data_IF_014997313531
#
_entry.id   IF_014997313531
#
_cell.length_a   1.000
_cell.length_b   1.000
_cell.length_c   1.000
_cell.angle_alpha   90.00
_cell.angle_beta   90.00
_cell.angle_gamma   90.00
#
_symmetry.space_group_name_H-M   'P 1'
#
loop_
_entity.id
_entity.type
_entity.pdbx_description
1 polymer ?
#
# COMPACT_ATOMS: atom_id res chain seq x y z
N UNK A 1 -24.21 -60.56 2.68
CA UNK A 1 -23.48 -61.24 3.10
C UNK A 1 -22.15 -61.25 2.98
N UNK A 2 -21.45 -60.64 3.54
CA UNK A 2 -21.11 -60.19 4.94
C UNK A 2 -20.46 -59.34 5.46
N UNK A 3 -19.78 -58.87 6.73
CA UNK A 3 -18.90 -57.72 7.10
C UNK A 3 -17.67 -58.45 7.14
N UNK A 4 -16.93 -57.48 6.81
CA UNK A 4 -15.66 -57.62 7.60
C UNK A 4 -15.09 -56.04 8.58
N UNK A 5 -15.85 -56.03 9.36
CA UNK A 5 -15.22 -54.74 10.06
C UNK A 5 -14.52 -55.19 10.46
N UNK A 6 -12.85 -54.31 10.75
CA UNK A 6 -11.81 -54.36 11.31
C UNK A 6 -11.83 -52.93 12.55
N UNK A 7 -12.50 -53.23 13.79
CA UNK A 7 -11.71 -52.57 14.69
C UNK A 7 -10.54 -52.53 14.84
N UNK A 8 -10.33 -51.28 14.77
CA UNK A 8 -8.84 -50.69 14.70
C UNK A 8 -9.52 -49.53 16.73
N UNK A 9 -8.32 -50.37 17.63
CA UNK A 9 -8.78 -49.70 18.90
C UNK A 9 -8.95 -47.94 19.04
N UNK A 10 -9.72 -48.34 19.86
CA UNK A 10 -10.01 -46.47 20.70
C UNK A 10 -8.43 -46.01 21.23
N UNK A 11 -7.76 -45.41 20.37
CA UNK A 11 -6.86 -44.64 20.60
C UNK A 11 -7.74 -43.76 21.67
N UNK A 12 -7.15 -43.93 22.84
CA UNK A 12 -7.49 -42.30 23.87
C UNK A 12 -6.37 -41.78 23.43
N UNK A 13 -6.96 -40.68 22.73
CA UNK A 13 -6.39 -39.18 22.92
C UNK A 13 -6.01 -38.97 23.88
N UNK A 14 -4.82 -39.18 24.57
CA UNK A 14 -4.73 -38.23 25.57
C UNK A 14 -4.64 -36.41 25.00
N UNK A 15 -5.29 -36.11 26.06
CA UNK A 15 -6.09 -34.60 25.67
C UNK A 15 -4.91 -33.66 26.13
N UNK A 16 -4.02 -33.34 25.12
CA UNK A 16 -3.00 -32.24 24.25
C UNK A 16 -4.02 -31.86 24.03
N UNK A 17 -5.21 -30.72 25.05
CA UNK A 17 -5.56 -29.50 24.80
C UNK A 17 -4.25 -29.11 24.32
N UNK A 18 -4.04 -28.83 22.79
CA UNK A 18 -3.11 -27.84 22.16
C UNK A 18 -3.24 -26.83 23.00
N UNK A 19 -2.12 -26.14 23.70
CA UNK A 19 -2.06 -24.83 24.49
C UNK A 19 -2.14 -23.98 23.10
N UNK A 20 -3.30 -23.44 23.76
CA UNK A 20 -3.74 -22.00 22.03
C UNK A 20 -2.79 -21.38 22.50
N UNK A 21 -1.44 -21.11 23.22
CA UNK A 21 -0.69 -20.18 23.05
C UNK A 21 -0.58 -19.66 22.15
N UNK A 22 -0.59 -19.98 20.64
CA UNK A 22 -1.12 -19.31 19.29
C UNK A 22 -1.93 -18.04 20.15
N UNK A 23 -1.66 -16.64 19.73
CA UNK A 23 -1.97 -15.49 19.88
C UNK A 23 -3.09 -15.24 19.19
N UNK A 24 -4.00 -15.79 19.01
CA UNK A 24 -5.44 -15.66 18.41
C UNK A 24 -5.90 -14.71 17.73
N UNK A 25 -5.38 -13.68 17.79
CA UNK A 25 -5.81 -12.67 17.15
C UNK A 25 -7.16 -11.80 16.96
N UNK A 26 -7.80 -12.29 17.62
CA UNK A 26 -9.71 -12.42 17.58
C UNK A 26 -10.06 -11.35 17.10
N UNK A 27 -9.85 -10.46 17.84
CA UNK A 27 -10.40 -9.01 18.02
C UNK A 27 -10.06 -8.17 17.03
N UNK A 28 -8.92 -8.81 15.38
CA UNK A 28 -8.72 -8.44 14.31
C UNK A 28 -9.35 -9.17 13.34
N UNK A 29 -9.40 -10.92 13.77
CA UNK A 29 -9.54 -11.67 12.53
C UNK A 29 -11.08 -11.41 12.85
N UNK A 30 -12.01 -11.38 13.74
CA UNK A 30 -13.34 -11.05 13.73
C UNK A 30 -14.08 -9.79 13.12
N UNK A 31 -13.17 -9.00 12.85
CA UNK A 31 -13.93 -8.13 12.16
C UNK A 31 -14.37 -8.07 11.02
N UNK A 32 -15.65 -8.04 10.59
CA UNK A 32 -16.34 -8.40 8.94
C UNK A 32 -16.43 -6.93 8.58
N UNK A 33 -16.34 -6.64 7.27
CA UNK A 33 -16.00 -5.45 6.67
C UNK A 33 -17.24 -5.48 5.30
N UNK A 34 -17.82 -4.64 4.94
CA UNK A 34 -18.63 -4.60 4.02
C UNK A 34 -17.13 -5.18 2.80
N UNK A 35 -17.71 -5.99 1.87
CA UNK A 35 -17.15 -6.26 0.61
C UNK A 35 -17.45 -5.24 -0.74
N UNK A 36 -16.53 -4.52 -1.20
CA UNK A 36 -16.12 -3.14 -1.89
C UNK A 36 -17.74 -4.39 -3.15
N UNK A 37 -18.12 -3.12 -4.07
CA UNK A 37 -18.90 -3.85 -4.83
C UNK A 37 -17.44 -3.39 -5.74
N UNK A 38 -17.33 -4.67 -6.97
CA UNK A 38 -16.30 -4.13 -8.49
C UNK A 38 -17.21 -3.33 -9.27
N UNK A 39 -17.12 -2.35 -9.80
CA UNK A 39 -17.50 -1.42 -11.03
C UNK A 39 -16.74 -2.01 -12.45
N UNK A 40 -16.75 -2.05 -13.12
CA UNK A 40 -16.29 -2.40 -14.10
C UNK A 40 -16.52 -0.86 -15.50
N UNK A 41 -15.47 -0.59 -16.03
CA UNK A 41 -15.72 0.63 -17.09
C UNK A 41 -16.72 0.52 -17.80
N UNK A 42 -18.02 1.20 -18.35
CA UNK A 42 -19.15 1.45 -18.86
C UNK A 42 -20.33 0.95 -17.76
N UNK A 43 -20.15 0.69 -16.52
CA UNK A 43 -21.21 0.02 -15.61
C UNK A 43 -22.00 1.97 -15.51
N UNK A 44 -23.75 1.67 -15.31
CA UNK A 44 -24.54 2.75 -15.05
C UNK A 44 -24.33 3.22 -13.91
N UNK A 45 -23.46 4.49 -13.60
CA UNK A 45 -23.37 4.98 -12.55
C UNK A 45 -24.90 5.17 -11.83
N UNK A 46 -25.46 4.91 -10.62
CA UNK A 46 -26.42 4.95 -9.93
C UNK A 46 -26.54 6.14 -9.30
N UNK A 47 -27.37 7.10 -9.57
CA UNK A 47 -27.30 8.72 -9.13
C UNK A 47 -27.65 8.55 -7.58
N UNK A 48 -27.63 7.69 -7.00
CA UNK A 48 -28.03 7.76 -5.37
C UNK A 48 -26.45 7.69 -4.27
N UNK A 49 -25.56 7.09 -5.64
CA UNK A 49 -24.72 6.74 -4.67
C UNK A 49 -23.39 7.80 -4.85
N UNK A 50 -23.46 7.99 -3.40
CA UNK A 50 -22.31 8.98 -3.41
C UNK A 50 -20.92 8.13 -3.09
N UNK A 51 -20.11 9.04 -4.04
CA UNK A 51 -18.68 9.05 -4.53
C UNK A 51 -17.61 9.90 -3.83
N UNK A 52 -16.38 9.58 -2.76
CA UNK A 52 -15.47 10.53 -2.28
C UNK A 52 -15.16 10.87 -3.71
N UNK A 53 -14.70 12.39 -3.00
CA UNK A 53 -14.11 13.15 -3.88
C UNK A 53 -12.73 12.98 -3.85
N UNK A 54 -12.21 12.81 -2.90
CA UNK A 54 -10.34 12.37 -3.58
C UNK A 54 -10.54 10.13 -3.15
N UNK A 55 -9.90 9.95 -3.77
CA UNK A 55 -9.03 8.54 -3.71
C UNK A 55 -8.27 8.49 -2.94
N UNK A 56 -8.43 7.37 -1.86
CA UNK A 56 -7.38 6.94 -0.77
C UNK A 56 -5.59 7.13 -1.44
N UNK A 57 -4.96 7.56 -0.85
CA UNK A 57 -3.34 7.56 -1.18
C UNK A 57 -3.34 5.85 -1.13
N UNK A 58 -3.75 4.88 0.00
CA UNK A 58 -3.18 3.93 0.56
C UNK A 58 -4.63 2.91 0.07
N UNK A 59 -3.78 1.29 0.20
CA UNK A 59 -4.46 0.33 -0.46
C UNK A 59 -5.28 0.00 0.96
N UNK A 60 -6.53 -0.25 1.06
CA UNK A 60 -7.47 -0.93 1.86
C UNK A 60 -6.91 -2.21 2.75
N UNK A 61 -7.38 -1.88 3.94
CA UNK A 61 -6.35 -3.02 4.93
C UNK A 61 -7.24 -4.33 4.80
N UNK A 62 -7.01 -5.47 5.39
CA UNK A 62 -8.02 -6.11 5.13
C UNK A 62 -8.46 -6.70 5.93
N UNK A 63 -8.07 -6.26 7.48
CA UNK A 63 -9.19 -5.89 8.75
C UNK A 63 -9.82 -5.18 9.66
N UNK A 64 -9.55 -4.26 8.49
CA UNK A 64 -9.91 -2.67 8.45
C UNK A 64 -9.86 -1.93 9.86
N UNK A 65 -10.39 -1.09 10.24
CA UNK A 65 -10.11 -0.27 11.65
C UNK A 65 -10.53 -0.86 12.59
N UNK A 66 -9.94 -1.13 13.80
CA UNK A 66 -10.26 -1.59 15.02
C UNK A 66 -11.35 -0.85 15.92
N UNK A 67 -12.33 -1.64 16.25
CA UNK A 67 -13.41 -1.30 16.39
C UNK A 67 -13.88 -0.85 18.17
N UNK A 68 -12.63 -2.23 19.03
CA UNK A 68 -12.54 -1.61 20.45
C UNK A 68 -11.63 -0.65 20.91
N UNK A 69 -10.20 -0.90 20.33
CA UNK A 69 -9.22 0.27 21.01
C UNK A 69 -8.78 1.13 20.15
N UNK A 70 -9.65 1.71 19.26
CA UNK A 70 -9.13 3.29 17.99
C UNK A 70 -8.10 3.70 18.65
N UNK A 71 -7.27 3.62 19.72
CA UNK A 71 -5.77 4.16 20.38
C UNK A 71 -4.95 3.31 19.27
N UNK A 72 -5.24 2.15 19.58
CA UNK A 72 -4.49 1.34 18.95
C UNK A 72 -4.28 1.66 16.77
N UNK A 73 -5.03 1.84 16.20
CA UNK A 73 -5.18 2.58 14.98
C UNK A 73 -3.67 3.68 14.81
N UNK A 74 -3.48 4.41 15.71
CA UNK A 74 -2.35 5.48 15.54
C UNK A 74 -1.08 5.13 15.57
N UNK A 75 -1.02 3.80 16.01
CA UNK A 75 0.92 3.60 16.28
C UNK A 75 0.85 1.89 16.00
N UNK A 76 2.02 1.65 16.28
CA UNK A 76 2.34 -0.28 16.58
C UNK A 76 2.01 -0.82 17.69
N UNK A 77 0.77 -1.24 17.81
CA UNK A 77 0.49 -2.19 19.39
C UNK A 77 0.65 -3.31 19.13
N UNK A 78 0.89 -4.34 18.21
CA UNK A 78 1.79 -5.60 17.69
C UNK A 78 0.34 -6.37 18.00
N UNK A 79 -0.67 -6.01 17.62
CA UNK A 79 -1.75 -6.77 18.38
C UNK A 79 -2.18 -6.90 19.71
N UNK A 80 -1.34 -6.15 20.46
CA UNK A 80 -2.09 -5.72 21.91
C UNK A 80 -3.15 -5.03 21.91
N UNK A 81 -4.71 -5.39 22.80
CA UNK A 81 -5.58 -4.63 22.94
C UNK A 81 -5.85 -4.06 24.48
N UNK A 82 -6.62 -3.57 24.96
CA UNK A 82 -7.22 -3.38 26.31
C UNK A 82 -7.81 -4.82 26.95
N UNK A 83 -7.22 -4.90 27.82
CA UNK A 83 -7.99 -6.32 28.60
C UNK A 83 -8.81 -6.03 29.73
N UNK A 84 -10.01 -6.29 29.88
CA UNK A 84 -11.13 -5.69 30.64
C UNK A 84 -11.07 -7.10 31.93
N UNK A 85 -11.33 -6.81 32.89
CA UNK A 85 -11.70 -8.14 34.19
C UNK A 85 -11.99 -7.63 35.75
N UNK A 86 -11.56 -8.01 36.43
CA UNK A 86 -11.81 -7.90 38.29
C UNK A 86 -10.85 -7.89 38.66
N UNK A 87 -10.71 -7.06 39.53
CA UNK A 87 -9.91 -7.16 40.49
C UNK A 87 -10.40 -8.14 41.84
N UNK A 88 -9.91 -9.08 42.44
CA UNK A 88 -10.74 -9.51 43.50
C UNK A 88 -9.70 -9.33 44.77
N UNK A 89 -10.95 -9.21 46.02
CA UNK A 89 -10.25 -9.20 47.22
C UNK A 89 -9.97 -10.53 47.78
N UNK A 90 -9.64 -11.08 48.80
CA UNK A 90 -8.72 -11.96 49.73
C UNK A 90 -10.57 -12.59 49.92
N UNK A 91 -11.60 -11.45 50.45
CA UNK A 91 -12.55 -12.15 50.61
C UNK A 91 -13.66 -12.13 49.32
N UNK A 92 -12.70 -12.38 48.06
CA UNK A 92 -13.69 -12.65 46.52
C UNK A 92 -14.80 -11.61 46.25
N UNK A 93 -14.36 -10.77 46.95
CA UNK A 93 -15.57 -8.99 46.33
C UNK A 93 -14.65 -8.77 44.89
N UNK A 94 -15.45 -8.68 43.89
CA UNK A 94 -15.04 -8.68 42.06
C UNK A 94 -15.30 -7.32 41.80
N UNK A 95 -14.40 -6.41 42.05
CA UNK A 95 -14.52 -4.96 41.38
C UNK A 95 -13.70 -4.96 39.86
N UNK A 96 -14.64 -4.40 38.92
CA UNK A 96 -14.61 -3.94 37.20
C UNK A 96 -13.00 -3.08 37.18
N UNK A 97 -11.79 -3.83 36.82
CA UNK A 97 -10.84 -3.22 36.00
C UNK A 97 -10.07 -3.44 35.13
N UNK A 98 -9.38 -2.27 34.10
CA UNK A 98 -8.91 -2.71 32.85
C UNK A 98 -7.24 -2.60 32.97
N UNK A 99 -6.76 -3.62 32.16
CA UNK A 99 -5.18 -3.45 32.06
C UNK A 99 -5.19 -3.47 30.43
N UNK A 100 -3.87 -1.81 30.64
CA UNK A 100 -3.50 -1.10 29.41
C UNK A 100 -1.85 -1.97 29.02
N UNK A 101 -1.93 -1.66 27.72
CA UNK A 101 -0.42 -2.24 26.93
C UNK A 101 0.29 -1.41 27.34
N UNK A 102 1.51 -1.76 27.83
CA UNK A 102 2.75 -0.63 28.14
C UNK A 102 3.15 -0.13 26.81
N UNK A 103 2.41 1.43 26.66
CA UNK A 103 2.22 1.83 25.17
C UNK A 103 3.80 3.39 25.70
N UNK A 104 4.73 3.60 24.58
CA UNK A 104 5.87 4.34 24.53
C UNK A 104 5.41 5.19 23.25
N UNK A 105 6.25 6.85 23.41
CA UNK A 105 6.09 7.31 22.29
C UNK A 105 7.93 7.41 21.95
N UNK A 106 8.34 6.99 20.99
CA UNK A 106 9.27 6.81 19.92
C UNK A 106 9.63 7.01 19.02
N UNK A 107 10.91 7.81 18.58
CA UNK A 107 11.30 8.21 17.41
C UNK A 107 11.85 6.74 16.58
N UNK A 108 11.89 6.19 15.39
CA UNK A 108 12.45 5.71 15.08
C UNK A 108 12.87 5.66 13.51
N UNK A 109 14.15 5.72 13.58
CA UNK A 109 14.38 5.62 11.55
C UNK A 109 14.26 5.00 10.82
N UNK A 110 13.81 5.14 9.45
CA UNK A 110 13.23 4.35 8.47
C UNK A 110 14.20 4.42 7.35
N UNK A 111 15.10 3.64 7.02
CA UNK A 111 15.87 3.24 5.97
C UNK A 111 15.40 3.63 4.60
N UNK A 112 14.26 3.06 4.00
CA UNK A 112 13.39 3.41 2.57
C UNK A 112 13.37 4.80 2.77
N UNK A 113 12.57 5.38 3.73
CA UNK A 113 11.84 6.56 3.86
C UNK A 113 12.65 7.76 4.00
N UNK A 114 13.66 7.27 4.27
CA UNK A 114 15.47 8.29 4.79
C UNK A 114 14.88 9.76 5.87
N UNK A 115 14.44 8.84 6.85
CA UNK A 115 13.69 10.10 7.99
C UNK A 115 13.27 9.54 9.41
N UNK A 116 13.46 10.27 9.97
CA UNK A 116 13.03 9.62 11.43
C UNK A 116 11.26 9.87 11.57
N UNK A 117 10.75 8.72 12.18
CA UNK A 117 9.37 8.50 12.22
C UNK A 117 8.63 8.42 13.86
N UNK A 118 8.19 9.46 14.34
CA UNK A 118 7.80 9.44 15.76
C UNK A 118 6.52 8.61 15.52
N UNK A 119 6.06 7.73 16.44
CA UNK A 119 5.46 7.00 16.45
C UNK A 119 4.62 6.59 18.10
N UNK A 120 3.24 5.97 18.94
CA UNK A 120 2.99 5.30 19.69
C UNK A 120 3.51 3.86 19.25
N UNK A 121 4.28 3.27 20.05
CA UNK A 121 4.65 1.67 20.55
C UNK A 121 4.49 1.41 20.91
N UNK A 122 4.12 -0.22 21.37
CA UNK A 122 3.76 -0.80 22.91
C UNK A 122 5.74 -1.01 23.01
N UNK A 123 6.27 -1.56 24.04
CA UNK A 123 7.36 -2.20 24.67
C UNK A 123 7.79 -3.32 23.82
N UNK A 124 6.53 -4.40 23.72
CA UNK A 124 6.64 -5.61 23.33
C UNK A 124 7.07 -5.20 21.46
N UNK A 125 6.59 -4.20 20.77
CA UNK A 125 7.04 -3.85 19.41
C UNK A 125 8.10 -3.31 19.31
N UNK A 126 8.49 -2.68 20.48
CA UNK A 126 10.18 -2.09 20.38
C UNK A 126 11.06 -3.07 20.27
N UNK A 127 11.01 -4.04 21.32
CA UNK A 127 11.61 -5.83 21.37
C UNK A 127 11.50 -6.08 20.08
N UNK A 128 10.55 -6.29 19.40
CA UNK A 128 10.32 -7.18 18.20
C UNK A 128 11.37 -6.06 16.99
N UNK A 129 11.04 -4.52 16.89
CA UNK A 129 11.61 -4.13 16.13
C UNK A 129 13.73 -3.75 16.14
N UNK A 130 13.53 -3.94 17.38
CA UNK A 130 15.41 -4.26 17.52
C UNK A 130 15.31 -5.65 17.33
N UNK A 131 15.09 -6.28 17.49
CA UNK A 131 15.46 -8.06 16.89
C UNK A 131 15.63 -8.25 15.51
N UNK A 132 14.75 -7.59 15.05
CA UNK A 132 14.65 -7.87 13.20
C UNK A 132 15.44 -6.68 12.80
N UNK A 133 15.96 -5.82 13.55
CA UNK A 133 16.91 -4.82 13.30
C UNK A 133 16.78 -3.64 12.30
N UNK A 134 15.40 -3.16 12.63
CA UNK A 134 15.30 -2.08 12.25
C UNK A 134 13.41 -1.90 12.00
N UNK A 135 13.20 -0.73 11.65
CA UNK A 135 11.50 -0.57 11.64
C UNK A 135 11.11 -0.96 10.45
N UNK A 136 11.69 -1.05 9.05
CA UNK A 136 11.49 -1.01 7.71
C UNK A 136 11.03 -3.13 7.54
N UNK A 137 11.92 -3.20 8.06
CA UNK A 137 12.50 -4.74 8.49
C UNK A 137 10.82 -5.13 8.94
N UNK A 138 10.40 -4.86 10.62
CA UNK A 138 9.49 -5.07 10.99
C UNK A 138 7.78 -4.36 10.18
N UNK A 139 8.13 -3.93 9.00
CA UNK A 139 6.84 -3.92 8.77
C UNK A 139 6.63 -4.21 7.69
N UNK A 140 7.71 -4.48 6.49
CA UNK A 140 7.62 -5.04 5.20
C UNK A 140 7.69 -6.72 5.70
N UNK A 141 7.49 -7.76 7.16
CA UNK A 141 7.29 -8.96 7.07
C UNK A 141 6.06 -9.50 6.55
N UNK A 142 6.46 -10.59 5.31
CA UNK A 142 5.68 -11.23 4.79
C UNK A 142 4.39 -11.69 5.43
N UNK A 143 5.08 -12.38 6.72
CA UNK A 143 4.29 -13.01 7.52
C UNK A 143 2.51 -12.67 8.16
N UNK A 144 1.17 -13.36 7.87
CA UNK A 144 0.00 -13.25 7.98
C UNK A 144 -0.40 -12.32 9.29
N UNK A 145 0.61 -13.02 10.42
CA UNK A 145 0.32 -12.81 11.74
C UNK A 145 1.21 -10.80 11.89
N UNK A 146 1.97 -10.90 10.90
CA UNK A 146 2.58 -9.45 11.02
C UNK A 146 1.49 -8.63 10.66
N UNK A 147 0.79 -9.15 9.37
CA UNK A 147 -0.01 -8.24 9.19
C UNK A 147 -1.57 -7.89 9.90
N UNK A 148 -1.79 -8.95 10.61
CA UNK A 148 -2.97 -8.79 11.82
C UNK A 148 -2.59 -7.67 12.74
N UNK A 149 -1.04 -7.37 13.13
CA UNK A 149 -0.47 -6.99 14.33
C UNK A 149 -0.45 -5.37 13.90
N UNK A 150 0.03 -5.09 12.34
CA UNK A 150 0.57 -3.76 11.76
C UNK A 150 -0.48 -2.57 12.23
N UNK A 151 -2.38 -2.97 12.04
CA UNK A 151 -3.03 -2.26 12.56
C UNK A 151 -3.03 -1.20 11.19
N UNK A 152 -3.76 -0.01 10.91
CA UNK A 152 -4.26 1.09 9.98
C UNK A 152 -2.95 1.84 9.69
N UNK A 153 -2.29 2.23 11.36
CA UNK A 153 -1.15 3.42 10.56
C UNK A 153 0.22 2.39 10.31
N UNK A 154 0.35 1.16 10.49
CA UNK A 154 1.77 -0.02 10.20
C UNK A 154 0.76 0.07 8.65
N UNK A 155 0.08 -0.59 8.60
CA UNK A 155 -0.44 -0.93 7.15
C UNK A 155 0.03 0.26 5.86
N UNK A 156 -0.25 1.88 6.20
CA UNK A 156 0.19 3.09 5.75
C UNK A 156 1.20 2.81 5.03
N UNK A 157 2.26 2.78 6.77
CA UNK A 157 3.56 2.86 6.53
C UNK A 157 4.13 1.76 5.71
N UNK A 158 3.41 0.54 5.81
CA UNK A 158 4.14 -0.85 5.04
C UNK A 158 3.76 -0.44 3.48
N UNK A 159 2.69 0.60 3.13
CA UNK A 159 2.70 0.85 1.73
C UNK A 159 4.07 1.68 1.30
N UNK A 160 3.74 2.91 2.36
CA UNK A 160 5.23 4.06 2.05
C UNK A 160 6.61 3.56 1.82
N UNK A 161 6.68 2.55 2.48
CA UNK A 161 8.07 1.85 2.84
C UNK A 161 8.52 1.21 1.29
N UNK A 162 7.28 0.20 1.22
CA UNK A 162 7.39 -0.58 -0.10
C UNK A 162 7.65 0.27 -1.72
N UNK A 163 6.64 1.23 -1.72
CA UNK A 163 6.56 2.19 -2.51
C UNK A 163 7.45 2.63 -3.04
N UNK A 164 8.21 3.04 -1.53
CA UNK A 164 10.12 3.97 -1.76
C UNK A 164 10.96 2.46 -2.18
N UNK A 165 10.64 1.75 -1.77
CA UNK A 165 11.52 0.66 -2.14
C UNK A 165 11.46 0.07 -4.03
N UNK A 166 10.42 0.09 -4.09
CA UNK A 166 10.10 0.02 -5.39
C UNK A 166 10.71 0.77 -6.54
N UNK A 167 10.09 1.93 -6.16
CA UNK A 167 10.60 3.44 -6.80
C UNK A 167 12.55 3.26 -6.73
N UNK A 168 13.34 3.15 -6.04
CA UNK A 168 14.51 2.68 -5.55
C UNK A 168 14.79 2.00 -6.13
N UNK A 169 14.02 0.90 -6.78
CA UNK A 169 14.80 -0.46 -7.21
C UNK A 169 14.69 -0.14 -8.91
N UNK A 170 13.73 0.48 -9.23
CA UNK A 170 13.51 0.71 -10.77
C UNK A 170 14.32 1.81 -11.28
N UNK A 171 14.73 0.92 -12.62
CA UNK A 171 15.89 1.53 -13.41
C UNK A 171 15.31 2.99 -13.94
N UNK A 172 16.52 3.85 -13.96
CA UNK A 172 16.27 5.04 -14.35
C UNK A 172 15.12 5.52 -15.27
N UNK A 173 14.58 6.14 -16.05
CA UNK A 173 13.45 6.18 -16.70
C UNK A 173 14.40 6.92 -18.18
N UNK A 174 15.95 7.74 -18.20
CA UNK A 174 17.03 7.42 -19.34
C UNK A 174 18.48 6.92 -19.01
N UNK A 175 19.15 7.20 -20.03
CA UNK A 175 20.42 6.33 -20.18
C UNK A 175 21.30 7.76 -20.17
N UNK A 176 22.19 7.86 -19.74
CA UNK A 176 23.43 8.90 -19.68
C UNK A 176 24.36 8.74 -20.68
N UNK A 177 24.48 9.12 -22.13
CA UNK A 177 25.56 9.62 -23.26
C UNK A 177 26.23 10.73 -22.67
N UNK A 178 27.51 10.13 -22.39
CA UNK A 178 28.40 11.61 -22.64
C UNK A 178 27.35 12.37 -20.82
N UNK A 179 27.24 13.84 -21.10
CA UNK A 179 26.55 14.64 -20.05
C UNK A 179 25.22 14.82 -19.87
N UNK A 180 24.84 14.08 -21.56
CA UNK A 180 23.42 14.45 -21.81
C UNK A 180 22.40 13.05 -20.53
N UNK A 181 21.38 13.40 -20.50
CA UNK A 181 20.14 12.46 -20.40
C UNK A 181 19.50 12.48 -21.05
N UNK A 182 19.08 11.33 -21.93
CA UNK A 182 18.43 10.68 -23.03
C UNK A 182 17.67 9.55 -22.83
N UNK A 183 16.18 10.00 -22.82
CA UNK A 183 14.64 9.43 -22.20
C UNK A 183 14.38 8.37 -23.55
N UNK A 184 14.77 8.75 -24.41
CA UNK A 184 14.51 7.86 -26.05
C UNK A 184 15.40 7.96 -26.71
N UNK A 185 15.40 7.34 -27.88
CA UNK A 185 16.04 6.99 -28.92
C UNK A 185 15.09 6.57 -30.11
N UNK A 186 14.93 6.99 -31.25
CA UNK A 186 14.09 6.24 -32.38
C UNK A 186 14.51 7.12 -33.56
N UNK A 187 13.17 7.58 -34.51
CA UNK A 187 13.26 8.24 -35.65
C UNK A 187 12.12 9.30 -35.70
N UNK A 188 12.43 10.19 -36.19
CA UNK A 188 11.44 11.67 -36.17
C UNK A 188 11.62 12.09 -37.74
N UNK A 189 10.13 11.96 -38.32
CA UNK A 189 10.61 12.19 -40.28
C UNK A 189 11.43 11.70 -40.73
N UNK A 190 11.88 10.01 -40.30
CA UNK A 190 12.83 9.51 -41.07
C UNK A 190 14.64 9.94 -40.60
N UNK A 191 14.46 11.00 -39.66
CA UNK A 191 15.75 11.36 -39.38
C UNK A 191 15.87 10.60 -37.41
N UNK A 192 17.26 9.86 -37.17
CA UNK A 192 17.21 9.73 -35.90
C UNK A 192 17.23 10.17 -34.81
N UNK A 193 16.43 10.54 -33.54
CA UNK A 193 16.65 11.78 -32.96
C UNK A 193 16.38 11.21 -31.63
N UNK A 194 17.27 11.48 -30.69
CA UNK A 194 17.56 11.23 -29.30
C UNK A 194 16.81 12.53 -28.25
N UNK A 195 16.49 11.50 -27.35
CA UNK A 195 15.09 13.02 -26.70
C UNK A 195 15.85 13.24 -25.58
N UNK A 196 16.56 14.63 -24.85
CA UNK A 196 17.19 14.84 -24.36
C UNK A 196 15.86 14.85 -22.28
N UNK A 197 14.55 15.70 -22.83
CA UNK A 197 13.54 16.23 -22.25
C UNK A 197 12.64 15.00 -22.39
N UNK A 198 12.17 14.86 -21.04
CA UNK A 198 10.99 13.77 -20.93
C UNK A 198 9.91 14.46 -20.90
N UNK A 199 9.01 12.94 -21.15
CA UNK A 199 7.36 12.95 -21.58
C UNK A 199 6.94 14.25 -21.69
N UNK A 200 7.00 14.94 -19.86
CA UNK A 200 6.66 16.22 -19.86
C UNK A 200 6.45 16.88 -20.65
N UNK A 201 7.50 17.49 -21.31
CA UNK A 201 8.32 18.64 -21.79
C UNK A 201 7.73 17.81 -23.55
N UNK A 202 7.64 17.14 -23.94
CA UNK A 202 6.84 16.63 -25.29
C UNK A 202 5.50 16.54 -25.24
N UNK A 203 4.72 16.40 -24.11
CA UNK A 203 3.27 16.74 -23.86
C UNK A 203 3.02 18.08 -23.81
N UNK A 204 3.85 18.46 -23.23
CA UNK A 204 3.61 20.25 -23.37
C UNK A 204 3.86 21.01 -24.74
N UNK A 205 4.57 20.51 -25.65
CA UNK A 205 4.74 21.17 -26.99
C UNK A 205 3.60 20.48 -27.96
N UNK A 206 3.06 19.00 -27.99
CA UNK A 206 2.48 18.27 -28.70
C UNK A 206 0.93 19.41 -28.07
N UNK A 207 0.54 19.57 -26.94
CA UNK A 207 -0.84 20.22 -26.64
C UNK A 207 -1.50 21.51 -27.42
N UNK A 208 -0.77 22.17 -27.85
CA UNK A 208 -1.52 23.24 -28.67
C UNK A 208 -1.80 23.00 -29.87
N UNK A 209 -1.02 21.99 -30.92
CA UNK A 209 -1.12 21.61 -31.82
C UNK A 209 -2.63 20.85 -31.90
N UNK A 210 -2.59 19.93 -31.09
CA UNK A 210 -3.61 18.48 -30.69
C UNK A 210 -4.81 19.67 -30.48
N UNK A 211 -4.67 20.95 -29.66
CA UNK A 211 -6.04 21.99 -28.95
C UNK A 211 -5.98 22.51 -30.72
N UNK A 212 -5.29 22.66 -31.19
CA UNK A 212 -5.66 23.91 -32.29
C UNK A 212 -6.75 22.62 -33.61
N UNK A 213 -5.94 21.20 -33.75
CA UNK A 213 -6.96 20.81 -34.85
C UNK A 213 -8.14 20.41 -34.26
N UNK A 214 -9.05 20.00 -32.70
CA UNK A 214 -9.35 19.54 -32.07
C UNK A 214 -10.89 20.79 -32.01
N UNK A 215 -12.15 20.24 -33.11
CA UNK A 215 -13.30 20.86 -32.84
C UNK A 215 -13.48 21.06 -31.40
N UNK A 216 -13.43 20.28 -30.54
CA UNK A 216 -13.80 20.03 -28.88
C UNK A 216 -12.76 20.83 -28.39
N UNK A 217 -12.60 22.08 -27.49
CA UNK A 217 -11.80 22.46 -27.04
C UNK A 217 -11.45 21.66 -25.94
N UNK A 218 -9.58 21.15 -25.74
CA UNK A 218 -9.38 20.56 -25.07
C UNK A 218 -8.87 21.21 -24.25
N UNK A 219 -8.94 20.64 -22.78
CA UNK A 219 -8.25 21.25 -21.26
C UNK A 219 -6.78 20.45 -21.51
N UNK A 220 -6.13 21.03 -21.08
CA UNK A 220 -4.25 20.43 -20.56
C UNK A 220 -4.84 19.15 -19.58
N UNK A 221 -5.77 19.44 -18.76
CA UNK A 221 -5.79 17.87 -17.91
C UNK A 221 -6.46 16.48 -18.58
N UNK A 222 -7.63 17.21 -19.57
CA UNK A 222 -8.10 15.79 -20.32
C UNK A 222 -6.88 15.37 -21.54
N UNK A 223 -6.48 16.34 -22.13
CA UNK A 223 -5.05 16.17 -23.09
C UNK A 223 -4.36 14.85 -21.63
N UNK A 224 -3.88 15.19 -20.59
CA UNK A 224 -2.83 14.67 -19.89
C UNK A 224 -3.43 13.14 -19.63
N UNK A 225 -4.66 13.00 -19.23
CA UNK A 225 -5.02 11.88 -18.58
C UNK A 225 -5.04 10.61 -19.93
N UNK A 226 -5.56 11.66 -21.08
CA UNK A 226 -5.52 10.65 -22.66
C UNK A 226 -4.39 10.32 -22.87
N UNK A 227 -3.00 11.01 -22.69
CA UNK A 227 -1.47 11.08 -23.35
C UNK A 227 -1.10 10.10 -22.31
N UNK A 228 -1.58 10.02 -20.50
CA UNK A 228 -0.57 9.45 -19.80
C UNK A 228 0.04 8.31 -19.87
N UNK A 229 -0.75 7.04 -21.06
CA UNK A 229 -0.34 5.64 -21.13
C UNK A 229 0.07 5.39 -22.31
N UNK A 230 0.54 6.53 -22.58
CA UNK A 230 0.98 6.63 -23.98
C UNK A 230 2.83 6.05 -24.19
N UNK A 231 3.05 5.24 -25.00
CA UNK A 231 4.61 5.34 -24.78
C UNK A 231 5.67 6.63 -25.47
N UNK A 232 6.69 6.78 -25.79
CA UNK A 232 7.63 8.11 -26.29
C UNK A 232 7.19 7.52 -27.28
N UNK A 233 7.47 6.31 -28.20
CA UNK A 233 7.20 6.09 -29.88
C UNK A 233 5.61 6.90 -30.15
N UNK A 234 5.02 6.46 -29.08
CA UNK A 234 3.19 6.85 -29.88
C UNK A 234 2.94 7.87 -29.81
N UNK A 235 4.18 9.23 -28.75
CA UNK A 235 4.13 10.44 -28.56
C UNK A 235 4.42 11.10 -29.59
N UNK A 236 5.87 10.41 -30.10
CA UNK A 236 6.67 10.99 -31.43
C UNK A 236 6.35 10.96 -32.75
N UNK A 237 5.34 9.97 -33.18
CA UNK A 237 4.72 9.46 -34.23
C UNK A 237 3.22 10.39 -33.92
N UNK A 238 2.74 11.04 -32.93
CA UNK A 238 2.04 11.95 -33.03
C UNK A 238 2.41 13.06 -33.37
N UNK A 239 3.41 13.85 -32.64
CA UNK A 239 4.08 15.01 -32.95
C UNK A 239 4.47 14.77 -34.40
N UNK A 240 4.86 14.35 -35.29
CA UNK A 240 5.61 13.73 -36.47
C UNK A 240 3.98 14.12 -37.56
N UNK A 241 2.62 13.19 -37.22
CA UNK A 241 1.93 13.20 -37.87
C UNK A 241 1.19 15.13 -37.64
N UNK A 242 1.54 15.95 -36.72
CA UNK A 242 0.96 17.05 -35.98
C UNK A 242 2.39 18.00 -36.63
N UNK A 243 3.31 17.91 -37.39
CA UNK A 243 4.73 18.35 -37.24
C UNK A 243 4.61 19.46 -36.57
N UNK A 244 5.20 19.07 -35.00
CA UNK A 244 5.56 19.82 -34.13
C UNK A 244 6.47 19.45 -34.14
N UNK A 245 7.37 21.50 -34.02
CA UNK A 245 8.52 21.13 -33.93
C UNK A 245 9.20 20.69 -32.30
N UNK A 246 10.27 19.80 -32.17
CA UNK A 246 11.06 19.03 -31.39
C UNK A 246 12.37 20.06 -31.51
N UNK A 247 12.61 20.56 -31.91
CA UNK A 247 14.24 21.45 -32.24
C UNK A 247 14.67 21.40 -30.54
N UNK A 248 13.97 22.71 -29.57
CA UNK A 248 14.45 21.84 -28.00
C UNK A 248 14.58 20.73 -27.33
N UNK A 249 13.54 20.12 -27.44
CA UNK A 249 13.60 18.19 -26.61
C UNK A 249 14.46 17.36 -27.46
N UNK A 250 15.08 17.34 -28.63
CA UNK A 250 15.79 16.35 -29.44
C UNK A 250 17.66 17.20 -29.06
N UNK A 251 18.19 16.39 -29.00
CA UNK A 251 19.16 16.74 -29.45
C UNK A 251 19.86 16.95 -30.53
#
# INVERSE_FOLDING_TARGET
MESINRVIGSVRLFSTSAINNARAYRNVVNRQLKKPVEYQIGDIRNNRLWVPKEVSKYPAYPYGESRIFKRSDRGLFGGQVITTGNKVSEMGNRTRRTWLPNVISKNLWSSALNRMIKMKLTARVLRTITKEGGLDNYVTKEKEARIKELGIFGWKLRHDILKAREMSNKPLPYKFEGEYKVYYEGTYNGEEIKLIRGKREILKKLFPYVKLNSPEGYSFSTFNIAHCKKSYEELVKECESLNVDLSEVKL
#
